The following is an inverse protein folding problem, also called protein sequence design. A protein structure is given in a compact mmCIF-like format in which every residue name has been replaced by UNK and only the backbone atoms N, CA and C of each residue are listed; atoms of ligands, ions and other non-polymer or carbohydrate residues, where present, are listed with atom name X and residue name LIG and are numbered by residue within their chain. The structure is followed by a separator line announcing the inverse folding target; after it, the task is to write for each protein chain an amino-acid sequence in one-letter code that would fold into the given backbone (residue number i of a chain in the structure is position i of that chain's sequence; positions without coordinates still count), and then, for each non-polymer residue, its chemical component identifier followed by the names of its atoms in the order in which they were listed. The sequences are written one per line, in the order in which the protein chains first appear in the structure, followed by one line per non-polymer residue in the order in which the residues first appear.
data_IF_645677247674
#
_entry.id   IF_645677247674
#
_cell.length_a   1.000
_cell.length_b   1.000
_cell.length_c   1.000
_cell.angle_alpha   90.00
_cell.angle_beta   90.00
_cell.angle_gamma   90.00
#
_symmetry.space_group_name_H-M   'P 1'
#
loop_
_entity.id
_entity.type
_entity.pdbx_description
1 polymer ?
#
# COMPACT_ATOMS: atom_id res chain seq x y z
N UNK A 1 8.33 -8.85 -0.81
CA UNK A 1 8.51 -7.94 -1.77
C UNK A 1 8.93 -6.50 -0.70
N UNK A 2 9.05 -5.61 -1.42
CA UNK A 2 9.95 -4.56 -0.62
C UNK A 2 9.00 -3.57 -0.08
N UNK A 3 9.13 -3.37 1.38
CA UNK A 3 7.99 -2.40 1.75
C UNK A 3 8.52 -0.70 1.31
N UNK A 4 7.66 -0.05 1.03
CA UNK A 4 7.85 1.45 0.82
C UNK A 4 8.61 2.50 1.70
N UNK A 5 9.09 2.98 2.13
CA UNK A 5 9.34 3.97 3.67
C UNK A 5 9.24 5.21 2.85
N UNK A 6 8.43 6.08 3.31
CA UNK A 6 8.28 8.06 2.94
C UNK A 6 7.55 8.50 4.41
N UNK A 7 8.78 8.94 4.64
CA UNK A 7 8.85 10.12 6.15
C UNK A 7 8.35 9.21 7.34
N UNK A 8 9.14 8.17 7.33
CA UNK A 8 8.62 7.38 8.65
C UNK A 8 7.89 6.72 8.56
N UNK A 9 6.59 6.90 8.00
CA UNK A 9 5.54 5.67 6.89
C UNK A 9 6.70 4.39 6.52
N UNK A 10 5.92 2.97 6.97
CA UNK A 10 6.24 1.99 6.13
C UNK A 10 5.02 1.38 5.54
N UNK A 11 5.01 1.09 4.22
CA UNK A 11 3.87 0.77 3.24
C UNK A 11 4.57 -0.68 2.92
N UNK A 12 3.55 -1.51 3.42
CA UNK A 12 3.62 -2.85 3.07
C UNK A 12 2.45 -3.28 2.25
N UNK A 13 2.62 -3.36 0.89
CA UNK A 13 1.83 -4.02 0.19
C UNK A 13 1.96 -5.60 -0.07
N UNK A 14 0.57 -5.87 0.36
CA UNK A 14 0.05 -7.37 0.27
C UNK A 14 -0.89 -7.83 -0.53
N UNK A 15 -1.09 -8.97 -1.34
CA UNK A 15 -2.11 -8.95 -2.35
C UNK A 15 -2.35 -10.66 -2.70
N UNK A 16 -3.51 -10.94 -2.95
CA UNK A 16 -3.76 -12.33 -3.09
C UNK A 16 -4.21 -12.29 -4.52
N UNK A 17 -3.29 -13.24 -5.77
CA UNK A 17 -3.75 -13.27 -7.30
C UNK A 17 -4.77 -14.14 -7.36
N UNK A 18 -5.11 -14.81 -6.21
CA UNK A 18 -6.46 -15.87 -6.41
C UNK A 18 -7.93 -14.99 -6.34
N UNK A 19 -7.88 -14.25 -5.40
CA UNK A 19 -9.13 -13.39 -4.79
C UNK A 19 -8.76 -11.97 -5.68
N UNK A 20 -7.74 -11.58 -6.60
CA UNK A 20 -8.03 -10.55 -6.97
C UNK A 20 -7.98 -9.28 -5.99
N UNK A 21 -7.32 -9.61 -5.38
CA UNK A 21 -7.93 -8.27 -3.39
C UNK A 21 -6.22 -7.97 -3.23
N UNK A 22 -6.19 -6.66 -2.83
CA UNK A 22 -4.80 -6.66 -1.91
C UNK A 22 -5.18 -5.50 -0.69
N UNK A 23 -3.94 -5.51 -0.20
CA UNK A 23 -4.17 -4.04 1.17
C UNK A 23 -2.64 -4.37 0.90
N UNK A 24 -2.62 -2.59 1.55
CA UNK A 24 -1.19 -2.33 1.95
C UNK A 24 -1.51 -1.67 3.67
N UNK A 25 -0.77 -2.55 4.70
CA UNK A 25 -0.57 -2.38 5.76
C UNK A 25 0.22 -0.79 5.49
N UNK A 26 -0.43 0.20 6.56
CA UNK A 26 0.83 1.79 6.72
C UNK A 26 1.11 1.23 8.58
N UNK A 27 2.22 1.53 8.42
CA UNK A 27 3.15 1.74 9.93
C UNK A 27 3.51 2.95 10.46
N UNK A 28 3.95 3.50 11.01
CA UNK A 28 4.30 4.84 11.77
C UNK A 28 4.75 4.47 13.00
N UNK A 29 6.75 4.72 12.74
CA UNK A 29 7.47 4.48 14.10
C UNK A 29 6.91 3.40 15.31
N UNK A 30 6.49 2.14 13.92
CA UNK A 30 6.26 0.71 14.43
C UNK A 30 5.09 0.61 14.74
N UNK A 31 4.07 1.31 15.39
CA UNK A 31 2.47 1.84 14.98
C UNK A 31 1.86 1.38 13.98
N UNK A 32 0.88 0.28 13.86
CA UNK A 32 0.24 0.34 12.48
C UNK A 32 -0.94 0.97 13.09
N UNK A 33 -1.35 2.05 11.56
CA UNK A 33 -1.79 3.36 11.35
C UNK A 33 -3.03 2.89 10.60
N UNK A 34 -2.90 2.36 9.68
CA UNK A 34 -3.93 1.63 8.43
C UNK A 34 -3.89 0.97 7.72
N UNK A 35 -4.70 0.11 7.06
CA UNK A 35 -5.00 -0.45 6.04
C UNK A 35 -5.49 0.07 4.93
N UNK A 36 -4.79 -0.19 3.51
CA UNK A 36 -5.62 0.49 2.58
C UNK A 36 -5.94 -0.58 1.31
N UNK A 37 -7.27 -1.77 1.59
CA UNK A 37 -7.70 -2.41 0.79
C UNK A 37 -7.90 -1.60 -0.88
N UNK A 38 -7.55 -2.24 -1.56
CA UNK A 38 -7.67 -2.44 -2.96
C UNK A 38 -8.23 -3.65 -3.46
N UNK A 39 -8.48 -3.60 -4.81
CA UNK A 39 -8.89 -5.19 -5.72
C UNK A 39 -7.88 -4.60 -7.16
N UNK A 40 -7.30 -5.36 -7.54
CA UNK A 40 -6.44 -5.36 -8.59
C UNK A 40 -7.34 -6.28 -9.99
N UNK A 41 -7.36 -6.11 -11.44
CA UNK A 41 -7.26 -7.35 -12.33
C UNK A 41 -6.30 -7.30 -13.18
N UNK A 42 -6.09 -8.41 -12.95
CA UNK A 42 -5.24 -9.52 -13.98
C UNK A 42 -4.29 -10.50 -13.43
N UNK A 43 -3.28 -10.62 -13.45
CA UNK A 43 -2.09 -11.49 -12.91
C UNK A 43 -1.40 -11.39 -11.67
N UNK A 44 -1.38 -9.94 -11.20
CA UNK A 44 -0.51 -9.17 -10.27
C UNK A 44 -1.09 -7.86 -10.17
N UNK A 45 -1.11 -7.09 -9.46
CA UNK A 45 -1.32 -5.71 -9.10
C UNK A 45 -0.60 -4.98 -9.94
N UNK A 46 -0.47 -4.05 -10.55
CA UNK A 46 0.65 -3.18 -11.39
C UNK A 46 1.08 -2.31 -9.95
N UNK A 47 2.25 -2.29 -10.17
CA UNK A 47 3.31 -1.50 -8.96
C UNK A 47 3.12 -0.22 -9.24
N UNK A 48 2.35 0.88 -10.50
CA UNK A 48 2.18 1.92 -10.83
C UNK A 48 0.83 2.06 -10.07
N UNK A 49 0.23 1.26 -10.05
CA UNK A 49 -1.09 1.29 -9.29
C UNK A 49 -0.93 1.32 -7.25
N UNK A 50 -0.39 0.66 -6.80
CA UNK A 50 0.36 0.28 -5.44
C UNK A 50 0.76 1.72 -4.97
N UNK A 51 2.44 2.21 -5.82
CA UNK A 51 2.83 3.89 -5.92
C UNK A 51 1.87 4.42 -5.52
N UNK A 52 0.44 4.84 -6.88
CA UNK A 52 0.08 5.97 -6.88
C UNK A 52 -1.33 5.75 -5.57
N UNK A 53 -1.87 4.67 -4.77
CA UNK A 53 -2.28 4.38 -3.56
C UNK A 53 -1.64 5.31 -2.41
N UNK A 54 -0.29 4.90 -2.56
CA UNK A 54 0.64 5.08 -1.26
C UNK A 54 0.91 6.91 -1.96
N UNK A 55 1.17 7.02 -2.83
CA UNK A 55 1.10 8.66 -3.16
C UNK A 55 -0.06 9.51 -2.56
N UNK A 56 -1.03 9.03 -3.10
CA UNK A 56 -2.11 9.68 -3.23
C UNK A 56 -2.70 9.58 -1.21
N UNK A 57 -2.38 8.61 -0.92
CA UNK A 57 -2.30 8.73 0.91
C UNK A 57 -1.16 9.34 1.46
N UNK A 58 -0.49 9.71 0.74
CA UNK A 58 0.97 11.08 1.22
C UNK A 58 0.00 11.81 1.14
N UNK A 59 -0.42 12.65 0.29
CA UNK A 59 -0.76 13.87 -0.23
C UNK A 59 -2.06 14.08 0.54
N UNK A 60 -2.83 12.92 0.81
CA UNK A 60 -3.81 13.32 1.60
C UNK A 60 -3.97 13.36 3.46
N UNK A 61 -3.02 13.08 3.62
CA UNK A 61 -1.91 13.28 4.79
C UNK A 61 -1.69 14.25 4.96
N UNK A 62 -0.66 14.69 4.21
CA UNK A 62 0.16 15.80 3.85
C UNK A 62 1.57 15.91 4.70
N UNK A 63 2.00 14.49 3.95
CA UNK A 63 3.20 13.89 4.57
C UNK A 63 4.31 14.17 3.41
#
# INVERSE_FOLDING_TARGET
MGAIERSGYIFEPEYSVIEQNGAIHVYHEGEFIEELKFSFLGEYPELEQIEELVDTYCQQKGI
#
